data_IF_933642565045
#
_entry.id   IF_933642565045
#
_cell.length_a   1.000
_cell.length_b   1.000
_cell.length_c   1.000
_cell.angle_alpha   90.00
_cell.angle_beta   90.00
_cell.angle_gamma   90.00
#
_symmetry.space_group_name_H-M   'P 1'
#
loop_
_entity.id
_entity.type
_entity.pdbx_description
1 polymer ?
#
# COMPACT_ATOMS: atom_id res chain seq x y z
N UNK A 1 -14.74 23.47 -16.05
CA UNK A 1 -14.02 22.99 -15.57
C UNK A 1 -12.18 23.10 -15.90
N UNK A 2 -11.60 23.97 -14.53
CA UNK A 2 -10.22 23.82 -14.83
C UNK A 2 -9.73 23.01 -15.10
N UNK A 3 -8.56 22.29 -16.16
CA UNK A 3 -7.87 20.50 -16.81
C UNK A 3 -6.93 20.77 -15.67
N UNK A 4 -6.58 19.70 -14.76
CA UNK A 4 -6.03 18.88 -13.43
C UNK A 4 -4.72 19.37 -14.65
N UNK A 5 -4.04 20.36 -14.21
CA UNK A 5 -2.41 20.17 -14.12
C UNK A 5 -1.71 18.55 -13.52
N UNK A 6 -1.33 18.00 -14.47
CA UNK A 6 -0.45 17.02 -14.73
C UNK A 6 0.70 17.14 -14.26
N UNK A 7 0.25 16.93 -12.15
CA UNK A 7 1.38 17.26 -11.73
C UNK A 7 1.99 16.07 -11.27
N UNK A 8 3.49 15.80 -10.60
CA UNK A 8 3.77 15.18 -9.90
C UNK A 8 3.58 14.92 -7.97
N UNK A 9 2.41 14.89 -8.11
CA UNK A 9 1.72 14.68 -6.54
C UNK A 9 2.63 13.72 -5.75
N UNK A 10 3.46 12.85 -5.69
CA UNK A 10 4.50 12.34 -4.89
C UNK A 10 5.66 12.42 -5.43
N UNK A 11 5.90 13.59 -6.10
CA UNK A 11 7.48 14.22 -5.90
C UNK A 11 8.34 14.01 -4.84
N UNK A 12 9.34 13.17 -4.52
CA UNK A 12 10.28 13.33 -2.91
C UNK A 12 9.53 12.36 -2.21
N UNK A 13 7.91 11.70 -2.41
CA UNK A 13 7.69 10.98 -1.33
C UNK A 13 8.42 9.73 -1.64
N UNK A 14 8.67 8.87 -0.29
CA UNK A 14 9.32 7.28 -0.17
C UNK A 14 7.49 6.42 -0.04
N UNK A 15 7.93 6.00 -0.84
CA UNK A 15 6.12 4.79 -1.01
C UNK A 15 6.91 3.27 -0.79
N UNK A 16 6.07 2.48 0.50
CA UNK A 16 6.71 1.07 -0.12
C UNK A 16 5.30 0.60 -0.33
N UNK A 17 5.19 -0.48 -0.83
CA UNK A 17 3.88 -0.74 -1.43
C UNK A 17 4.19 -2.72 -1.06
N UNK A 18 3.18 -2.59 -0.36
CA UNK A 18 3.71 -4.33 0.06
C UNK A 18 2.58 -5.66 -0.30
N UNK A 19 2.86 -6.37 -0.75
CA UNK A 19 2.16 -7.25 -1.71
C UNK A 19 1.64 -6.78 -3.19
N UNK A 20 2.87 -5.74 -3.36
CA UNK A 20 2.84 -5.26 -5.27
C UNK A 20 1.87 -5.87 -6.34
N UNK A 21 2.12 -7.59 -6.32
CA UNK A 21 1.69 -8.20 -7.17
C UNK A 21 2.56 -8.24 -8.96
N UNK A 22 1.90 -8.49 -9.60
CA UNK A 22 2.41 -7.36 -10.74
C UNK A 22 2.81 -6.23 -11.08
N UNK A 23 2.79 -5.47 -10.05
CA UNK A 23 3.18 -3.72 -9.73
C UNK A 23 2.50 -3.09 -10.38
N UNK A 24 1.19 -2.98 -10.79
CA UNK A 24 0.21 -2.22 -11.22
C UNK A 24 -0.30 -0.66 -10.63
N UNK A 25 -0.25 -0.47 -9.29
CA UNK A 25 -0.28 0.03 -8.04
C UNK A 25 1.12 0.99 -8.04
N UNK A 26 2.49 0.35 -8.12
CA UNK A 26 3.64 0.74 -7.82
C UNK A 26 4.09 1.82 -9.02
N UNK A 27 3.57 1.25 -10.38
CA UNK A 27 4.00 1.63 -11.86
C UNK A 27 3.12 3.28 -11.82
N UNK A 28 1.98 3.32 -10.68
CA UNK A 28 1.19 4.11 -10.71
C UNK A 28 1.79 5.22 -10.04
N UNK A 29 1.70 4.61 -8.93
CA UNK A 29 2.86 5.47 -7.77
C UNK A 29 3.97 6.72 -8.65
N UNK A 30 4.71 5.54 -8.61
CA UNK A 30 5.99 6.13 -9.54
C UNK A 30 6.02 7.43 -10.80
N UNK A 31 5.19 6.83 -11.24
CA UNK A 31 4.55 8.07 -12.40
C UNK A 31 3.76 8.81 -12.00
N UNK A 32 3.59 9.13 -10.75
CA UNK A 32 2.99 10.14 -10.01
C UNK A 32 4.28 11.10 -9.42
N UNK A 33 5.64 10.32 -9.54
CA UNK A 33 6.82 10.92 -8.86
C UNK A 33 6.96 10.53 -7.65
N UNK A 34 6.34 9.17 -6.88
CA UNK A 34 7.01 9.01 -6.10
C UNK A 34 8.10 8.00 -6.04
N UNK A 35 9.21 7.65 -4.58
CA UNK A 35 10.27 7.00 -4.96
C UNK A 35 9.83 5.43 -4.28
N UNK A 36 9.69 4.14 -5.31
CA UNK A 36 8.78 3.32 -5.09
C UNK A 36 9.35 2.09 -4.62
N UNK A 37 9.51 1.35 -3.75
CA UNK A 37 9.29 0.37 -2.99
C UNK A 37 8.47 -0.32 -3.04
N UNK A 38 8.42 -1.68 -3.83
CA UNK A 38 7.51 -2.93 -4.34
C UNK A 38 8.09 -4.07 -3.50
N UNK A 39 7.33 -4.72 -2.71
CA UNK A 39 7.95 -6.10 -2.56
C UNK A 39 6.55 -6.90 -2.64
N UNK A 40 6.84 -8.59 -2.69
CA UNK A 40 5.75 -9.31 -2.69
C UNK A 40 6.38 -10.32 -2.46
N UNK A 41 5.86 -11.34 -1.64
CA UNK A 41 5.97 -13.00 -1.19
C UNK A 41 6.69 -13.81 -2.21
N UNK A 42 5.92 -13.55 -3.95
CA UNK A 42 5.44 -14.57 -4.79
C UNK A 42 6.70 -14.18 -5.88
N UNK A 43 8.01 -14.70 -5.96
CA UNK A 43 9.12 -14.75 -6.68
C UNK A 43 8.67 -14.61 -8.04
N UNK A 44 7.20 -15.19 -8.80
CA UNK A 44 6.61 -15.25 -10.15
C UNK A 44 6.24 -13.59 -10.08
N UNK A 45 5.68 -13.33 -9.02
CA UNK A 45 4.65 -11.56 -9.19
C UNK A 45 5.68 -10.89 -9.18
N UNK A 46 6.67 -10.80 -8.81
CA UNK A 46 7.80 -9.61 -8.80
C UNK A 46 8.77 -9.60 -9.77
N UNK A 47 8.84 -11.21 -10.35
CA UNK A 47 8.87 -11.15 -11.96
C UNK A 47 8.47 -10.85 -13.51
N UNK A 48 6.76 -10.68 -12.76
CA UNK A 48 6.28 -9.83 -13.55
C UNK A 48 6.23 -8.49 -13.37
N UNK A 49 6.23 -7.75 -12.38
CA UNK A 49 6.72 -6.59 -12.17
C UNK A 49 8.00 -6.12 -12.22
N UNK A 50 8.89 -7.12 -12.42
CA UNK A 50 10.22 -6.46 -13.09
C UNK A 50 9.94 -5.71 -14.30
N UNK A 51 9.51 -6.60 -15.24
CA UNK A 51 9.22 -7.08 -17.12
C UNK A 51 8.15 -5.38 -16.97
N UNK A 52 7.09 -5.14 -16.03
CA UNK A 52 6.81 -4.07 -16.58
C UNK A 52 7.18 -2.80 -15.97
N UNK A 53 8.26 -2.88 -15.25
CA UNK A 53 9.08 -1.79 -14.48
C UNK A 53 9.30 -0.86 -15.89
N UNK A 54 9.16 -0.22 -16.43
CA UNK A 54 9.60 1.06 -17.56
C UNK A 54 10.62 2.20 -16.52
N UNK A 55 10.64 1.93 -15.33
CA UNK A 55 10.99 3.28 -15.07
C UNK A 55 12.00 2.90 -13.69
N UNK A 56 13.09 3.17 -13.41
CA UNK A 56 13.88 3.00 -11.52
C UNK A 56 12.87 2.81 -10.47
N UNK A 57 12.66 1.12 -10.72
CA UNK A 57 12.71 0.21 -9.36
C UNK A 57 13.53 -0.08 -8.56
N UNK A 58 13.62 0.34 -7.62
CA UNK A 58 14.37 -0.62 -6.64
C UNK A 58 13.29 -1.68 -5.77
N UNK A 59 13.46 -3.08 -6.69
CA UNK A 59 13.09 -4.12 -6.78
C UNK A 59 14.20 -4.87 -5.64
N UNK A 60 13.67 -5.38 -4.17
CA UNK A 60 14.46 -5.87 -2.87
C UNK A 60 13.54 -7.63 -2.99
N UNK A 61 14.83 -8.39 -4.08
CA UNK A 61 14.76 -9.58 -4.09
C UNK A 61 15.44 -10.22 -2.72
N UNK A 62 14.62 -10.66 -1.63
CA UNK A 62 15.13 -11.08 -0.30
C UNK A 62 14.02 -11.22 0.92
N UNK A 63 13.29 -10.79 0.78
CA UNK A 63 12.22 -11.49 2.20
C UNK A 63 11.53 -12.72 1.93
N UNK A 64 12.91 -13.76 1.89
CA UNK A 64 12.90 -15.02 2.90
C UNK A 64 11.33 -15.84 1.44
N UNK A 65 12.11 -16.67 1.22
CA UNK A 65 11.14 -17.72 0.30
C UNK A 65 9.96 -18.43 1.38
N UNK A 66 8.61 -17.61 1.09
CA UNK A 66 7.09 -17.86 1.67
C UNK A 66 6.95 -19.31 1.17
N UNK A 67 6.72 -20.64 1.72
CA UNK A 67 6.51 -21.31 0.89
C UNK A 67 4.74 -21.46 0.36
N UNK A 68 4.78 -21.96 -0.83
CA UNK A 68 3.36 -22.05 -1.55
C UNK A 68 2.46 -22.41 -0.49
N UNK A 69 1.27 -21.93 -0.66
CA UNK A 69 0.44 -22.15 0.21
C UNK A 69 0.75 -21.67 1.90
N UNK A 70 0.74 -20.75 1.67
CA UNK A 70 1.13 -19.43 2.81
C UNK A 70 0.54 -17.80 2.89
N UNK A 71 -0.72 -17.83 1.99
CA UNK A 71 -1.48 -17.03 1.76
C UNK A 71 -2.66 -17.05 2.81
N UNK A 72 -2.38 -17.11 4.10
CA UNK A 72 -3.79 -17.05 5.16
C UNK A 72 -3.50 -15.96 5.55
N UNK A 73 -4.72 -15.27 5.94
CA UNK A 73 -4.95 -14.63 6.07
C UNK A 73 -4.59 -13.54 7.34
N UNK A 74 -4.54 -14.76 8.85
CA UNK A 74 -3.13 -14.97 9.84
C UNK A 74 -1.60 -14.22 9.36
N UNK A 75 -1.32 -14.35 8.59
CA UNK A 75 0.21 -13.70 7.88
C UNK A 75 -0.18 -12.07 7.43
N UNK A 76 -1.17 -11.76 7.31
CA UNK A 76 -1.89 -10.23 6.99
C UNK A 76 -1.13 -9.21 8.18
N UNK A 77 -0.18 -8.60 7.82
CA UNK A 77 0.57 -7.83 8.94
C UNK A 77 -0.98 -6.58 9.41
N UNK A 78 -1.44 -6.65 10.18
CA UNK A 78 -2.57 -5.38 10.61
C UNK A 78 -2.56 -4.17 11.15
N UNK A 79 -3.03 -3.38 10.35
CA UNK A 79 -3.08 -1.89 10.70
C UNK A 79 -2.80 -1.95 12.34
N UNK A 80 -2.95 -2.45 13.20
CA UNK A 80 -2.52 -1.84 14.83
C UNK A 80 -1.29 -2.08 15.03
N UNK A 81 -0.88 -3.30 14.34
CA UNK A 81 0.41 -4.10 14.34
C UNK A 81 1.56 -2.84 13.43
N UNK A 82 1.06 -2.76 12.39
CA UNK A 82 1.87 -1.66 11.50
C UNK A 82 2.13 -0.34 12.54
N UNK A 83 0.78 0.02 12.74
CA UNK A 83 0.86 1.66 13.37
C UNK A 83 1.28 1.57 14.95
N UNK A 84 1.57 0.58 15.54
CA UNK A 84 2.29 0.13 16.80
C UNK A 84 3.79 0.27 16.39
N UNK A 85 4.41 -0.49 15.31
CA UNK A 85 5.72 -0.23 14.91
C UNK A 85 6.36 0.71 14.38
N UNK A 86 5.50 2.03 13.67
CA UNK A 86 5.54 3.21 13.02
C UNK A 86 5.70 4.00 14.46
N UNK A 87 5.05 4.28 15.25
CA UNK A 87 4.80 5.21 16.08
C UNK A 87 5.68 5.13 17.02
N UNK A 88 6.56 3.61 17.52
CA UNK A 88 7.46 3.75 18.23
C UNK A 88 8.25 4.84 18.23
N UNK A 89 8.47 5.21 19.19
CA UNK A 89 9.46 6.97 19.57
C UNK A 89 10.52 6.45 19.44
N UNK A 90 11.33 5.65 18.79
CA UNK A 90 12.35 5.66 18.46
C UNK A 90 12.67 5.22 17.01
N UNK A 91 11.55 5.62 15.90
CA UNK A 91 11.31 5.58 14.80
C UNK A 91 11.35 7.18 14.12
N UNK A 92 10.47 7.77 14.80
CA UNK A 92 10.55 9.28 14.84
C UNK A 92 9.01 9.84 13.82
N UNK A 93 7.99 8.70 13.21
CA UNK A 93 7.24 8.95 12.73
C UNK A 93 6.04 8.58 13.20
N UNK A 94 4.98 9.47 12.88
CA UNK A 94 3.38 9.70 12.70
C UNK A 94 2.78 8.98 11.85
N UNK A 95 1.73 8.45 12.28
CA UNK A 95 0.66 8.28 11.56
C UNK A 95 -0.30 9.40 10.97
N UNK A 96 -0.91 9.70 9.85
CA UNK A 96 -1.20 10.47 9.59
C UNK A 96 -2.91 10.21 8.95
N UNK A 97 -2.54 9.05 8.31
CA UNK A 97 -3.95 8.21 7.57
C UNK A 97 -3.63 6.87 7.84
N UNK A 98 -5.31 6.40 8.10
CA UNK A 98 -5.46 4.62 8.49
C UNK A 98 -6.59 4.27 7.43
N UNK A 99 -6.64 4.24 6.15
CA UNK A 99 -8.07 4.29 5.53
C UNK A 99 -7.96 3.42 4.68
N UNK A 100 -9.11 2.65 4.37
CA UNK A 100 -9.56 1.32 3.51
C UNK A 100 -10.53 1.75 3.02
N UNK A 101 -10.22 0.81 1.57
CA UNK A 101 -11.08 0.75 0.19
C UNK A 101 -12.46 -0.22 0.77
N UNK A 102 -13.59 0.33 0.52
CA UNK A 102 -14.76 -0.47 0.55
C UNK A 102 -15.58 -0.58 -0.40
N UNK A 103 -16.32 -1.61 -0.80
CA UNK A 103 -17.60 -1.17 -2.06
C UNK A 103 -18.69 -1.06 -1.45
N UNK A 104 -19.52 0.14 -2.27
CA UNK A 104 -20.58 0.25 -1.56
C UNK A 104 -22.00 -0.16 -2.95
N UNK A 105 -22.41 -1.44 -2.85
CA UNK A 105 -23.51 -1.57 -3.20
C UNK A 105 -24.81 -0.71 -3.71
N UNK A 106 -24.88 0.22 -2.86
CA UNK A 106 -26.24 1.02 -3.36
C UNK A 106 -25.89 1.88 -4.36
N UNK A 107 -25.05 2.14 -4.81
CA UNK A 107 -24.35 3.01 -6.00
C UNK A 107 -23.22 2.53 -6.37
N UNK A 108 -23.38 1.10 -6.29
CA UNK A 108 -21.80 0.78 -7.38
C UNK A 108 -20.73 0.95 -7.34
N UNK A 109 -19.82 1.89 -6.39
CA UNK A 109 -18.79 2.48 -6.44
C UNK A 109 -17.62 1.79 -5.08
N UNK A 110 -16.62 1.96 -5.24
CA UNK A 110 -15.63 1.81 -4.72
C UNK A 110 -15.22 3.41 -3.61
N UNK A 111 -14.78 3.69 -2.45
CA UNK A 111 -14.61 4.35 -1.68
C UNK A 111 -13.87 4.02 -1.01
N UNK A 112 -12.63 5.26 -0.65
CA UNK A 112 -11.27 4.99 0.64
C UNK A 112 -12.69 5.67 1.37
N UNK A 113 -12.24 4.84 2.83
CA UNK A 113 -12.81 5.25 4.25
C UNK A 113 -11.86 5.05 5.21
N UNK A 114 -12.03 6.05 5.65
CA UNK A 114 -11.62 6.34 7.24
C UNK A 114 -12.04 5.43 8.31
N UNK A 115 -11.16 4.48 8.80
CA UNK A 115 -11.35 2.90 9.68
C UNK A 115 -11.59 3.65 10.68
N UNK A 116 -11.65 4.63 11.30
CA UNK A 116 -11.87 5.20 12.97
C UNK A 116 -13.49 5.67 12.67
N UNK A 117 -14.14 5.80 11.71
CA UNK A 117 -15.30 6.30 11.45
C UNK A 117 -16.28 5.42 11.46
N UNK A 118 -15.45 3.70 10.75
CA UNK A 118 -16.74 2.50 10.22
C UNK A 118 -16.65 1.91 11.50
N UNK A 119 -15.52 1.76 12.76
CA UNK A 119 -15.84 0.95 13.83
C UNK A 119 -17.40 0.74 13.95
N UNK A 120 -18.36 0.76 13.70
CA UNK A 120 -19.75 0.84 13.58
C UNK A 120 -20.63 -0.01 12.67
N UNK A 121 -20.07 -0.43 11.87
CA UNK A 121 -20.69 -0.29 10.33
C UNK A 121 -20.12 -1.37 9.39
N UNK A 122 -19.28 -2.46 9.50
CA UNK A 122 -18.34 -3.15 8.76
C UNK A 122 -16.94 -4.14 9.12
N UNK A 123 -17.26 -5.34 9.22
CA UNK A 123 -16.03 -6.33 9.30
C UNK A 123 -15.51 -6.06 7.91
N UNK A 124 -15.84 -5.82 6.58
CA UNK A 124 -15.09 -6.04 5.41
C UNK A 124 -14.31 -4.90 4.67
N UNK A 125 -13.55 -4.55 5.99
CA UNK A 125 -12.68 -3.19 5.70
C UNK A 125 -11.22 -4.15 6.26
N UNK A 126 -11.85 -4.95 7.06
CA UNK A 126 -10.05 -5.62 7.55
C UNK A 126 -9.06 -6.53 6.47
N UNK A 127 -9.65 -6.51 5.17
CA UNK A 127 -9.02 -7.12 4.18
C UNK A 127 -7.75 -6.52 3.26
N UNK A 128 -7.84 -5.15 3.31
CA UNK A 128 -7.08 -4.36 2.31
C UNK A 128 -6.95 -2.71 3.80
N UNK A 129 -5.97 -2.56 3.38
CA UNK A 129 -5.36 -1.10 3.68
C UNK A 129 -4.45 0.04 3.33
N UNK A 130 -4.78 1.62 3.39
CA UNK A 130 -4.17 2.61 2.96
C UNK A 130 -3.22 3.20 3.95
N UNK A 131 -2.41 3.47 4.41
CA UNK A 131 -1.64 3.86 5.53
C UNK A 131 -0.61 4.79 4.91
N UNK A 132 -0.51 6.57 5.78
CA UNK A 132 0.35 7.01 5.47
C UNK A 132 1.48 7.30 6.56
N UNK A 133 2.64 7.93 6.87
CA UNK A 133 3.10 8.07 8.17
C UNK A 133 3.76 8.97 7.90
N UNK A 134 4.50 9.85 8.52
CA UNK A 134 5.18 11.48 8.34
C UNK A 134 6.13 11.07 9.68
N UNK A 135 7.61 11.69 9.11
CA UNK A 135 8.37 11.87 9.92
C UNK A 135 8.41 12.93 10.96
N UNK A 136 8.50 12.99 12.18
CA UNK A 136 8.49 14.21 12.53
C UNK A 136 10.18 14.74 12.58
#
# INVERSE_FOLDING_TARGET
MKGAETGRPLEGAKVLDIGCGGGLSSESLSRLGGDVLGIDASYENIGVAKVHSKEDFEFVEGLSVIPKGTHTYEKFLKPKELISIMEDNSNGMKVVDNSGIWYNPLNNSWKVVDRDIMGVVNSGVQSNYLLTAVKL
#
